data_IF_748490207844
#
_entry.id   IF_748490207844
#
_cell.length_a   1.000
_cell.length_b   1.000
_cell.length_c   1.000
_cell.angle_alpha   90.00
_cell.angle_beta   90.00
_cell.angle_gamma   90.00
#
_symmetry.space_group_name_H-M   'P 1'
#
loop_
_entity.id
_entity.type
_entity.pdbx_description
1 polymer ?
#
# COMPACT_ATOMS: atom_id res chain seq x y z
N UNK A 1 14.52 -0.75 -17.43
CA UNK A 1 13.67 -0.46 -16.14
C UNK A 1 11.81 -0.71 -16.74
N UNK A 2 11.46 -0.07 -17.62
CA UNK A 2 10.18 -0.35 -18.26
C UNK A 2 9.54 -1.51 -17.70
N UNK A 3 10.32 -2.34 -18.72
CA UNK A 3 9.90 -3.79 -19.33
C UNK A 3 9.85 -4.31 -17.64
N UNK A 4 10.93 -4.34 -17.00
CA UNK A 4 11.01 -5.23 -15.50
C UNK A 4 9.93 -4.67 -14.79
N UNK A 5 9.41 -3.24 -14.60
CA UNK A 5 8.15 -2.77 -13.81
C UNK A 5 7.17 -3.19 -14.77
N UNK A 6 6.81 -3.38 -15.70
CA UNK A 6 5.46 -3.99 -16.49
C UNK A 6 5.12 -5.56 -16.27
N UNK A 7 6.72 -6.27 -16.27
CA UNK A 7 6.67 -7.70 -15.63
C UNK A 7 6.20 -7.91 -14.34
N UNK A 8 7.00 -7.05 -13.39
CA UNK A 8 6.64 -7.30 -11.90
C UNK A 8 4.97 -7.06 -11.47
N UNK A 9 4.65 -5.82 -12.54
CA UNK A 9 3.06 -5.71 -12.36
C UNK A 9 2.29 -6.89 -12.71
N UNK A 10 2.21 -7.12 -13.95
CA UNK A 10 1.50 -8.37 -14.68
C UNK A 10 1.74 -9.66 -13.54
N UNK A 11 2.92 -9.84 -12.83
CA UNK A 11 3.12 -11.10 -11.75
C UNK A 11 2.42 -10.33 -11.03
N UNK A 12 2.63 -9.07 -10.51
CA UNK A 12 1.61 -9.54 -9.24
C UNK A 12 0.19 -9.31 -9.30
N UNK A 13 -0.68 -8.96 -10.38
CA UNK A 13 -1.96 -8.95 -10.69
C UNK A 13 -1.95 -9.68 -11.24
N UNK A 14 -1.44 -11.18 -11.65
CA UNK A 14 -1.75 -12.53 -11.88
C UNK A 14 -1.80 -13.65 -10.24
N UNK A 15 -0.59 -13.18 -9.53
CA UNK A 15 -0.77 -13.45 -8.49
C UNK A 15 -2.19 -13.00 -7.74
N UNK A 16 -2.37 -12.23 -7.60
CA UNK A 16 -3.66 -11.39 -7.16
C UNK A 16 -4.85 -12.13 -7.80
N UNK A 17 -4.66 -12.02 -8.75
CA UNK A 17 -5.84 -13.31 -9.43
C UNK A 17 -6.19 -14.04 -9.04
N UNK A 18 -5.05 -15.12 -9.49
CA UNK A 18 -5.16 -16.80 -9.15
C UNK A 18 -5.41 -16.97 -7.39
N UNK A 19 -4.87 -16.07 -6.40
CA UNK A 19 -5.43 -16.12 -5.52
C UNK A 19 -7.09 -15.80 -5.03
N UNK A 20 -7.19 -14.74 -5.67
CA UNK A 20 -8.58 -14.51 -5.89
C UNK A 20 -9.77 -15.19 -6.51
N UNK A 21 -9.73 -15.72 -7.56
CA UNK A 21 -10.41 -16.58 -8.73
C UNK A 21 -10.33 -17.83 -7.96
N UNK A 22 -9.09 -18.72 -7.75
CA UNK A 22 -9.08 -19.64 -6.92
C UNK A 22 -10.03 -19.72 -5.70
N UNK A 23 -10.06 -19.17 -4.50
CA UNK A 23 -10.60 -18.61 -3.68
C UNK A 23 -12.11 -18.64 -3.74
N UNK A 24 -12.70 -17.54 -4.85
CA UNK A 24 -14.23 -17.68 -5.16
C UNK A 24 -14.24 -19.07 -6.06
N UNK A 25 -13.40 -19.77 -6.55
CA UNK A 25 -14.11 -20.94 -6.94
C UNK A 25 -14.97 -20.64 -8.79
N UNK A 26 -14.96 -19.60 -9.39
CA UNK A 26 -14.94 -18.74 -10.11
C UNK A 26 -14.46 -18.12 -10.56
N UNK A 27 -13.94 -17.21 -11.59
CA UNK A 27 -13.49 -16.47 -13.07
C UNK A 27 -14.73 -15.43 -12.71
N UNK A 28 -15.96 -15.83 -12.89
CA UNK A 28 -17.01 -15.04 -13.35
C UNK A 28 -17.72 -13.74 -11.78
N UNK A 29 -16.96 -13.13 -11.78
CA UNK A 29 -16.83 -11.95 -10.68
C UNK A 29 -16.01 -10.65 -11.33
N UNK A 30 -17.15 -10.11 -11.80
CA UNK A 30 -16.70 -8.66 -12.69
C UNK A 30 -16.25 -7.76 -11.88
N UNK A 31 -16.47 -7.34 -9.96
CA UNK A 31 -15.50 -6.56 -8.74
C UNK A 31 -14.23 -7.18 -8.91
N UNK A 32 -13.70 -8.12 -9.00
CA UNK A 32 -12.51 -8.76 -8.98
C UNK A 32 -12.07 -8.36 -10.29
N UNK A 33 -12.20 -8.55 -11.54
CA UNK A 33 -11.62 -8.10 -12.59
C UNK A 33 -11.88 -6.77 -12.48
N UNK A 34 -12.25 -5.81 -12.30
CA UNK A 34 -12.30 -4.20 -11.62
C UNK A 34 -11.17 -3.83 -10.74
N UNK A 35 -11.24 -4.34 -9.42
CA UNK A 35 -10.21 -4.31 -8.95
C UNK A 35 -8.93 -4.18 -9.23
N UNK A 36 -8.73 -5.36 -10.26
CA UNK A 36 -7.24 -5.80 -10.82
C UNK A 36 -6.96 -5.41 -12.03
N UNK A 37 -8.11 -4.56 -12.77
CA UNK A 37 -7.69 -3.44 -13.93
C UNK A 37 -7.45 -2.07 -13.29
N UNK A 38 -8.22 -1.31 -12.03
CA UNK A 38 -8.09 -0.75 -11.87
C UNK A 38 -6.62 -0.58 -11.32
N UNK A 39 -6.86 -1.52 -10.28
CA UNK A 39 -4.37 -1.42 -10.14
C UNK A 39 -3.81 -1.42 -10.85
N UNK A 40 -3.84 -2.08 -12.22
CA UNK A 40 -3.04 -2.24 -13.18
C UNK A 40 -2.54 -1.09 -13.68
N UNK A 41 -4.25 -0.64 -14.14
CA UNK A 41 -3.94 1.06 -15.08
C UNK A 41 -3.18 1.63 -14.31
N UNK A 42 -3.77 2.14 -13.17
CA UNK A 42 -3.16 3.43 -11.73
C UNK A 42 -1.67 3.18 -11.53
N UNK A 43 -1.81 1.58 -11.38
CA UNK A 43 0.18 1.16 -11.40
C UNK A 43 0.94 1.09 -12.46
N UNK A 44 0.41 1.31 -13.41
CA UNK A 44 0.96 1.17 -15.12
C UNK A 44 1.18 3.13 -15.21
N UNK A 45 0.46 3.50 -15.07
CA UNK A 45 0.12 5.09 -15.12
C UNK A 45 1.13 5.61 -14.02
N UNK A 46 1.09 5.71 -12.74
CA UNK A 46 2.25 5.88 -11.57
C UNK A 46 3.91 5.29 -12.38
N UNK A 47 3.75 3.81 -12.71
CA UNK A 47 5.39 3.58 -12.67
C UNK A 47 5.84 4.52 -14.25
N UNK A 48 5.04 4.70 -15.36
CA UNK A 48 5.56 5.28 -16.61
C UNK A 48 5.65 6.38 -15.86
N UNK A 49 4.46 7.57 -15.26
CA UNK A 49 4.94 8.72 -14.14
C UNK A 49 6.37 8.66 -13.60
N UNK A 50 6.84 7.98 -12.86
CA UNK A 50 8.07 7.83 -12.33
C UNK A 50 9.18 7.80 -13.15
N UNK A 51 9.43 6.74 -14.38
CA UNK A 51 10.49 6.63 -15.17
C UNK A 51 10.57 7.51 -15.92
N UNK A 52 9.61 8.40 -16.14
CA UNK A 52 9.85 9.48 -16.58
C UNK A 52 10.50 11.13 -15.93
N UNK A 53 9.96 10.77 -14.56
CA UNK A 53 10.15 11.84 -13.72
C UNK A 53 11.61 11.53 -12.74
N UNK A 54 11.12 10.41 -12.20
CA UNK A 54 12.55 10.05 -11.12
C UNK A 54 12.78 8.65 -11.31
N UNK A 55 13.38 8.16 -12.30
CA UNK A 55 14.01 6.73 -12.68
C UNK A 55 15.00 6.13 -11.82
N UNK A 56 15.19 7.03 -10.30
CA UNK A 56 16.19 6.55 -9.32
C UNK A 56 15.19 5.70 -8.17
N UNK A 57 13.64 6.99 -8.30
CA UNK A 57 13.40 6.25 -6.98
C UNK A 57 12.00 4.66 -7.49
N UNK A 58 11.64 5.04 -9.03
CA UNK A 58 11.47 4.04 -9.83
C UNK A 58 12.07 2.50 -9.25
N UNK A 59 13.74 2.79 -9.94
CA UNK A 59 14.32 1.91 -9.58
C UNK A 59 14.47 0.98 -8.31
N UNK A 60 14.43 1.88 -6.77
CA UNK A 60 14.60 1.41 -6.23
C UNK A 60 13.07 0.80 -5.52
N UNK A 61 12.31 1.19 -6.13
CA UNK A 61 10.57 0.96 -5.86
C UNK A 61 10.49 -0.61 -6.31
N UNK A 62 11.01 -0.80 -7.46
CA UNK A 62 11.25 -2.41 -8.25
C UNK A 62 12.38 -3.88 -7.65
N UNK A 63 13.28 -3.03 -6.54
CA UNK A 63 14.32 -3.75 -5.95
C UNK A 63 12.97 -4.83 -5.26
N UNK A 64 13.76 -6.03 -4.83
CA UNK A 64 13.08 -7.23 -3.86
C UNK A 64 12.80 -6.45 -2.38
N UNK A 65 11.35 -7.06 -2.02
CA UNK A 65 10.62 -6.50 -0.61
C UNK A 65 11.57 -6.91 0.44
N UNK A 66 12.73 -7.50 0.12
CA UNK A 66 13.39 -8.33 1.28
C UNK A 66 15.11 -7.77 0.62
N UNK A 67 15.22 -6.38 1.41
CA UNK A 67 16.76 -6.20 1.26
C UNK A 67 17.66 -6.69 2.33
N UNK A 68 18.96 -6.62 2.20
CA UNK A 68 20.00 -7.25 2.98
C UNK A 68 20.13 -5.66 4.28
N UNK A 69 20.03 -4.82 3.75
CA UNK A 69 20.24 -3.19 4.62
C UNK A 69 18.58 -2.99 5.25
N UNK A 70 17.70 -4.09 5.66
CA UNK A 70 16.56 -4.12 6.08
C UNK A 70 16.50 -4.25 7.70
N UNK A 71 16.34 -3.59 8.81
CA UNK A 71 16.60 -4.50 10.21
C UNK A 71 15.08 -5.92 10.22
N UNK A 72 15.88 -6.57 10.61
CA UNK A 72 15.46 -7.69 11.08
C UNK A 72 13.61 -7.98 11.49
N UNK A 73 13.67 -6.91 12.32
CA UNK A 73 11.98 -6.89 12.56
C UNK A 73 11.07 -6.44 11.26
N UNK A 74 11.86 -5.68 10.17
CA UNK A 74 10.95 -4.90 9.32
C UNK A 74 10.59 -6.16 8.00
N UNK A 75 12.09 -6.95 7.71
CA UNK A 75 11.66 -8.46 7.44
C UNK A 75 10.87 -9.18 7.67
N UNK A 76 10.76 -9.38 8.79
CA UNK A 76 9.32 -10.53 9.56
C UNK A 76 8.13 -10.06 9.22
N UNK A 77 7.61 -8.53 9.16
CA UNK A 77 7.07 -7.92 8.81
C UNK A 77 6.55 -7.89 7.48
N UNK A 78 7.48 -7.73 6.82
CA UNK A 78 7.69 -7.61 4.92
C UNK A 78 6.93 -9.03 5.06
N UNK A 79 7.54 -10.47 5.28
CA UNK A 79 6.93 -11.91 5.36
C UNK A 79 5.64 -11.90 6.18
N UNK A 80 5.28 -11.90 7.03
CA UNK A 80 3.87 -11.50 7.64
C UNK A 80 2.73 -11.27 7.36
N UNK A 81 3.32 -9.50 6.45
CA UNK A 81 2.24 -9.21 5.83
C UNK A 81 2.23 -9.45 4.37
N UNK A 82 2.97 -9.94 3.86
CA UNK A 82 2.64 -11.02 2.31
C UNK A 82 1.91 -12.43 2.71
N UNK A 83 2.16 -12.78 3.59
CA UNK A 83 1.26 -13.92 3.71
C UNK A 83 -0.05 -13.37 4.67
N UNK A 84 -0.49 -12.35 5.55
CA UNK A 84 -1.80 -11.68 5.93
C UNK A 84 -2.01 -11.23 4.81
N UNK A 85 -1.58 -10.40 3.64
CA UNK A 85 -1.96 -10.01 2.43
C UNK A 85 -2.77 -10.98 1.69
N UNK A 86 -2.36 -12.45 1.42
CA UNK A 86 -2.55 -13.18 0.89
C UNK A 86 -3.79 -14.13 1.49
N UNK A 87 -3.83 -14.30 2.45
CA UNK A 87 -4.88 -15.22 3.13
C UNK A 87 -5.91 -13.64 3.34
N UNK A 88 -6.17 -12.79 3.35
CA UNK A 88 -6.94 -11.41 2.93
C UNK A 88 -7.73 -11.50 1.93
N UNK A 89 -6.96 -11.68 0.79
CA UNK A 89 -7.40 -11.63 -0.50
C UNK A 89 -8.43 -13.15 -0.97
N UNK A 90 -7.69 -13.96 0.01
CA UNK A 90 -8.50 -15.34 -0.43
C UNK A 90 -9.64 -15.04 0.61
N UNK A 91 -9.76 -14.83 1.85
CA UNK A 91 -10.85 -14.33 2.57
C UNK A 91 -12.13 -13.66 1.86
N UNK A 92 -11.07 -12.83 1.29
CA UNK A 92 -12.60 -11.97 0.23
C UNK A 92 -13.12 -12.36 -0.73
N UNK A 93 -12.20 -13.19 -1.29
CA UNK A 93 -12.81 -14.77 -2.66
C UNK A 93 -13.88 -15.95 -1.91
N UNK A 94 -13.52 -15.99 -0.71
CA UNK A 94 -14.10 -17.07 -0.13
C UNK A 94 -15.40 -16.53 0.66
N UNK A 95 -15.66 -15.15 0.62
CA UNK A 95 -16.51 -14.67 1.62
C UNK A 95 -17.53 -13.77 0.31
N UNK A 96 -16.92 -13.29 -0.46
CA UNK A 96 -18.03 -12.60 -1.52
C UNK A 96 -18.47 -13.47 -2.60
N UNK A 97 -18.13 -14.42 -2.80
CA UNK A 97 -17.93 -15.58 -4.19
C UNK A 97 -18.56 -16.77 -3.86
N UNK A 98 -17.41 -17.86 -3.38
CA UNK A 98 -17.80 -19.18 -2.67
C UNK A 98 -18.79 -19.52 -1.66
N UNK A 99 -18.91 -18.81 -0.61
CA UNK A 99 -19.49 -18.87 0.75
C UNK A 99 -20.78 -17.81 0.64
N UNK A 100 -20.41 -16.83 -0.33
CA UNK A 100 -21.61 -15.82 -0.23
C UNK A 100 -22.38 -14.99 1.29
N UNK A 101 -21.48 -14.87 1.82
CA UNK A 101 -21.64 -14.47 3.49
C UNK A 101 -21.97 -13.02 3.42
N UNK A 102 -21.02 -12.50 2.81
CA UNK A 102 -21.30 -10.38 2.35
C UNK A 102 -22.07 -10.26 0.93
N UNK A 103 -22.84 -9.23 1.03
CA UNK A 103 -23.53 -8.68 -0.07
C UNK A 103 -23.12 -6.85 0.03
N UNK A 104 -22.24 -6.27 -0.26
CA UNK A 104 -22.18 -5.23 -0.47
C UNK A 104 -22.83 -4.68 -1.88
N UNK A 105 -23.66 -3.69 -1.31
CA UNK A 105 -24.35 -2.68 -2.24
C UNK A 105 -23.27 -1.94 -3.09
N UNK A 106 -23.95 -2.06 -4.30
CA UNK A 106 -22.99 -1.62 -5.74
C UNK A 106 -22.35 -0.12 -5.48
N UNK A 107 -23.33 0.94 -4.53
CA UNK A 107 -22.51 2.00 -4.51
C UNK A 107 -21.65 2.34 -3.45
N UNK A 108 -21.48 0.75 -2.51
CA UNK A 108 -20.12 1.39 -1.62
C UNK A 108 -19.04 0.56 -2.56
N UNK A 109 -19.08 -0.34 -3.38
CA UNK A 109 -18.30 -0.80 -4.36
C UNK A 109 -17.67 0.54 -5.37
N UNK A 110 -18.62 1.60 -5.59
CA UNK A 110 -17.78 2.54 -6.61
C UNK A 110 -17.25 3.41 -5.24
N UNK A 111 -17.70 3.30 -4.06
CA UNK A 111 -16.67 4.45 -2.91
C UNK A 111 -15.35 3.26 -2.74
N UNK A 112 -15.30 2.26 -2.80
CA UNK A 112 -14.25 1.43 -2.76
C UNK A 112 -13.19 1.46 -3.68
N UNK A 113 -13.85 1.79 -5.26
CA UNK A 113 -13.20 2.80 -6.31
C UNK A 113 -12.44 3.89 -5.82
N UNK A 114 -13.27 4.66 -5.65
CA UNK A 114 -12.72 6.07 -5.33
C UNK A 114 -12.07 6.04 -3.75
N UNK A 115 -11.65 5.07 -2.93
CA UNK A 115 -10.82 5.21 -1.86
C UNK A 115 -9.29 4.33 -2.47
N UNK A 116 -9.40 3.46 -3.01
CA UNK A 116 -8.20 2.71 -3.81
C UNK A 116 -7.44 4.65 -4.92
N UNK A 117 -8.55 4.84 -5.82
CA UNK A 117 -7.76 5.90 -6.64
C UNK A 117 -7.55 7.08 -5.57
N UNK A 118 -7.71 7.21 -3.85
CA UNK A 118 -7.01 8.38 -3.19
C UNK A 118 -6.04 7.39 -2.72
N UNK A 119 -5.90 6.55 -2.47
CA UNK A 119 -4.55 5.46 -1.97
C UNK A 119 -3.33 5.60 -2.92
N UNK A 120 -3.40 5.92 -4.51
CA UNK A 120 -2.53 5.73 -5.68
C UNK A 120 -2.80 7.47 -5.22
N UNK A 121 -3.66 8.63 -5.35
CA UNK A 121 -3.07 10.01 -5.60
C UNK A 121 -2.06 10.18 -4.03
N UNK A 122 -2.60 9.56 -3.23
CA UNK A 122 -1.24 10.21 -2.40
C UNK A 122 -0.44 9.51 -2.22
N UNK A 123 -0.17 8.60 -2.87
CA UNK A 123 1.40 7.57 -2.95
C UNK A 123 1.94 8.36 -4.19
N UNK A 124 1.28 8.99 -5.35
CA UNK A 124 1.37 9.81 -5.99
C UNK A 124 2.23 10.92 -5.32
N UNK A 125 1.13 12.01 -4.73
CA UNK A 125 2.02 12.97 -4.04
C UNK A 125 3.19 12.95 -3.09
N UNK A 126 3.00 11.79 -2.58
CA UNK A 126 4.30 11.16 -1.84
C UNK A 126 5.73 11.11 -2.49
N UNK A 127 5.43 10.63 -3.76
CA UNK A 127 6.91 10.20 -4.91
C UNK A 127 7.26 11.50 -5.39
N UNK A 128 5.93 12.68 -5.32
CA UNK A 128 6.88 14.08 -6.03
C UNK A 128 7.49 14.71 -4.68
N UNK A 129 6.95 14.44 -3.60
CA UNK A 129 7.33 15.23 -2.11
C UNK A 129 8.55 14.15 -1.31
N UNK A 130 8.87 12.85 -1.92
CA UNK A 130 9.82 12.24 -0.87
C UNK A 130 10.77 11.11 -2.18
N UNK A 131 11.90 12.03 -2.57
CA UNK A 131 12.69 10.71 -2.95
C UNK A 131 13.18 9.72 -2.62
N UNK A 132 13.55 9.62 -1.49
CA UNK A 132 13.42 8.47 -0.80
C UNK A 132 12.69 7.25 -0.23
N UNK A 133 11.83 6.87 -1.04
CA UNK A 133 10.38 6.72 -0.46
C UNK A 133 10.66 4.93 -1.35
N UNK A 134 10.87 4.41 -0.05
CA UNK A 134 11.54 2.63 -0.33
C UNK A 134 10.33 2.08 0.35
N UNK A 135 10.48 0.70 -0.39
CA UNK A 135 9.31 -0.22 0.02
C UNK A 135 9.50 -0.80 1.33
N UNK A 136 11.19 -0.83 1.98
CA UNK A 136 11.31 -1.39 2.84
C UNK A 136 11.79 -0.23 4.41
N UNK A 137 11.71 -0.44 5.40
CA UNK A 137 12.07 0.29 6.29
C UNK A 137 13.60 0.27 6.13
N UNK A 138 14.43 1.51 5.65
CA UNK A 138 16.20 1.85 5.74
C UNK A 138 16.27 3.19 6.00
N UNK A 139 17.67 3.26 5.91
CA UNK A 139 18.25 4.70 6.03
C UNK A 139 18.75 4.48 5.26
N UNK A 140 18.46 5.90 3.95
CA UNK A 140 19.68 5.46 2.99
C UNK A 140 20.76 6.70 3.12
N UNK A 141 21.91 6.76 2.69
CA UNK A 141 23.41 7.54 2.91
C UNK A 141 22.86 8.72 2.70
N UNK A 142 22.85 9.72 3.34
CA UNK A 142 22.94 11.36 2.84
C UNK A 142 20.90 11.99 2.78
N UNK A 143 20.47 10.39 3.39
CA UNK A 143 18.66 10.66 3.18
C UNK A 143 18.21 12.00 4.18
N UNK A 144 17.78 13.34 3.65
CA UNK A 144 17.13 14.18 4.52
C UNK A 144 15.59 13.91 4.77
N UNK A 145 15.10 14.80 5.76
CA UNK A 145 13.64 14.42 6.01
C UNK A 145 12.70 14.80 4.99
N UNK A 146 12.07 14.45 4.35
CA UNK A 146 10.98 14.86 3.35
C UNK A 146 10.19 15.37 4.55
N UNK A 147 9.72 16.55 4.34
CA UNK A 147 8.48 17.92 5.07
C UNK A 147 7.70 18.57 3.89
N UNK A 148 7.46 18.48 2.38
CA UNK A 148 6.66 19.40 1.62
C UNK A 148 5.45 18.12 1.40
N UNK A 149 4.45 18.96 0.37
CA UNK A 149 3.96 18.13 -0.01
C UNK A 149 3.08 17.29 1.45
N UNK A 150 2.19 16.00 0.77
CA UNK A 150 1.36 15.65 2.11
C UNK A 150 2.32 15.16 3.54
N UNK A 151 3.82 15.41 3.79
CA UNK A 151 4.26 15.54 4.90
C UNK A 151 4.20 16.67 6.08
N UNK A 152 3.53 17.16 4.84
CA UNK A 152 3.02 19.05 5.73
C UNK A 152 1.85 18.55 6.73
N UNK A 153 1.46 17.43 6.54
CA UNK A 153 0.20 17.17 7.43
C UNK A 153 -0.17 15.58 8.23
N UNK A 154 0.78 14.93 7.72
CA UNK A 154 1.39 13.94 8.50
C UNK A 154 2.56 12.76 7.62
N UNK A 155 3.20 12.59 8.83
CA UNK A 155 4.10 11.65 8.77
C UNK A 155 4.64 10.22 8.30
N UNK A 156 3.38 9.68 7.72
CA UNK A 156 3.38 8.52 6.92
C UNK A 156 2.04 8.42 5.95
N UNK A 157 2.44 9.60 4.96
CA UNK A 157 1.74 9.51 3.71
C UNK A 157 1.12 8.51 3.22
N UNK A 158 2.42 7.15 2.92
CA UNK A 158 2.45 6.47 2.20
C UNK A 158 1.16 5.45 3.25
N UNK A 159 1.53 4.84 4.07
CA UNK A 159 0.46 4.71 5.34
C UNK A 159 -0.64 4.94 5.33
N UNK A 160 -1.28 6.20 5.13
CA UNK A 160 -2.39 6.54 5.15
C UNK A 160 -2.86 6.04 3.86
N UNK A 161 -1.97 6.25 2.76
CA UNK A 161 -2.89 5.70 1.49
C UNK A 161 -2.88 4.11 1.49
N UNK A 162 -2.17 3.33 2.25
CA UNK A 162 -1.98 2.15 2.74
C UNK A 162 -3.59 1.79 3.29
N UNK A 163 -4.07 2.87 4.24
CA UNK A 163 -5.33 2.70 5.15
C UNK A 163 -6.39 2.68 3.85
N UNK A 164 -6.26 3.57 3.18
CA UNK A 164 -7.61 3.95 2.18
C UNK A 164 -7.48 2.26 1.52
N UNK A 165 -6.39 2.19 0.91
CA UNK A 165 -6.39 0.86 -0.07
C UNK A 165 -6.80 -0.34 0.82
N UNK A 166 -6.91 -0.65 2.27
CA UNK A 166 -7.07 -1.63 2.88
C UNK A 166 -9.10 -1.78 3.42
N UNK A 167 -9.24 -0.29 3.30
CA UNK A 167 -11.01 -0.05 3.27
C UNK A 167 -11.60 -0.12 2.03
N UNK A 168 -10.55 0.17 0.98
CA UNK A 168 -11.46 0.25 -0.40
C UNK A 168 -11.31 -1.09 -0.70
N UNK A 169 -10.44 -2.39 -0.97
CA UNK A 169 -10.29 -3.11 -1.88
C UNK A 169 -11.23 -4.28 -1.09
N UNK A 170 -11.97 -4.69 0.43
CA UNK A 170 -12.99 -5.56 0.15
C UNK A 170 -14.16 -4.87 -0.04
N UNK A 171 -14.33 -3.27 0.00
CA UNK A 171 -15.66 -2.62 -0.81
C UNK A 171 -15.73 -3.24 -2.02
N UNK A 172 -14.67 -3.03 -2.94
CA UNK A 172 -14.08 -3.38 -4.18
C UNK A 172 -15.17 -4.93 -4.56
N UNK A 173 -14.29 -5.37 -3.82
CA UNK A 173 -14.39 -6.93 -3.99
C UNK A 173 -15.77 -7.40 -3.61
N UNK A 174 -16.69 -6.66 -2.52
CA UNK A 174 -17.87 -6.70 -2.07
C UNK A 174 -17.88 -7.90 -0.88
N UNK A 175 -17.02 -7.54 0.13
CA UNK A 175 -16.56 -8.70 0.99
C UNK A 175 -16.72 -7.60 2.52
N UNK A 176 -17.82 -8.08 3.34
CA UNK A 176 -17.80 -7.32 4.65
C UNK A 176 -16.83 -8.36 5.97
N UNK A 177 -16.38 -9.47 5.38
CA UNK A 177 -15.35 -9.79 6.56
C UNK A 177 -13.77 -9.66 5.88
N UNK A 178 -13.91 -9.03 4.85
CA UNK A 178 -12.21 -8.34 4.11
C UNK A 178 -12.36 -6.79 4.84
N UNK A 179 -13.57 -6.30 4.79
CA UNK A 179 -13.14 -5.14 5.57
C UNK A 179 -13.55 -5.58 6.92
N UNK A 180 -14.17 -6.32 7.78
CA UNK A 180 -13.76 -6.38 9.67
C UNK A 180 -12.77 -6.95 9.74
N UNK A 181 -11.75 -7.16 9.06
CA UNK A 181 -10.30 -7.50 8.55
C UNK A 181 -9.27 -6.19 8.65
N UNK A 182 -9.78 -5.56 8.09
CA UNK A 182 -8.96 -4.31 7.91
C UNK A 182 -8.33 -3.32 8.90
N UNK A 183 -9.21 -3.58 9.96
CA UNK A 183 -8.18 -2.94 11.23
C UNK A 183 -7.01 -3.19 11.58
N UNK A 184 -6.96 -4.28 11.65
CA UNK A 184 -5.78 -5.37 11.88
C UNK A 184 -4.75 -5.05 10.97
N UNK A 185 -5.07 -4.45 9.54
CA UNK A 185 -3.99 -4.46 8.53
C UNK A 185 -3.46 -3.05 9.07
N UNK A 186 -4.24 -1.89 9.26
CA UNK A 186 -4.30 -0.98 9.84
C UNK A 186 -3.72 -0.49 11.25
N UNK A 187 -3.57 -1.24 11.97
CA UNK A 187 -2.88 -1.61 13.20
C UNK A 187 -1.75 -2.07 12.88
N UNK A 188 -1.11 -3.27 12.34
CA UNK A 188 0.15 -3.46 11.95
C UNK A 188 0.76 -1.80 11.04
N UNK A 189 0.05 -1.83 10.04
CA UNK A 189 1.17 -0.28 9.46
C UNK A 189 1.25 0.70 10.40
N UNK A 190 0.52 0.43 11.40
CA UNK A 190 0.61 2.37 12.45
C UNK A 190 1.41 1.54 13.34
N UNK A 191 1.98 0.59 13.79
CA UNK A 191 3.05 -0.61 14.59
C UNK A 191 3.91 -0.20 14.11
N UNK A 192 4.46 -0.79 12.49
CA UNK A 192 6.01 -0.25 11.87
C UNK A 192 6.01 0.59 11.34
N UNK A 193 5.15 1.60 11.66
CA UNK A 193 5.20 3.18 11.41
C UNK A 193 6.36 4.16 12.57
N UNK A 194 5.71 3.72 14.04
CA UNK A 194 6.12 3.90 14.92
C UNK A 194 7.36 3.12 15.85
N UNK A 195 7.95 1.92 14.60
CA UNK A 195 9.35 1.60 14.53
C UNK A 195 9.96 2.48 13.53
N UNK A 196 9.30 2.72 12.57
CA UNK A 196 10.46 3.13 11.63
C UNK A 196 10.45 4.89 11.87
N UNK A 197 9.82 5.72 12.72
CA UNK A 197 9.64 6.69 13.23
C UNK A 197 11.11 6.46 14.31
N UNK A 198 11.18 5.27 15.00
CA UNK A 198 12.26 5.72 15.86
C UNK A 198 13.56 5.53 15.25
N UNK A 199 13.88 4.46 14.38
CA UNK A 199 15.07 4.95 13.67
C UNK A 199 15.14 5.72 12.92
N UNK A 200 14.37 6.62 12.08
CA UNK A 200 14.61 7.72 11.97
C UNK A 200 15.14 8.87 12.71
N UNK A 201 14.78 9.19 14.03
CA UNK A 201 14.84 9.26 15.22
C UNK A 201 16.38 9.80 14.84
N UNK A 202 16.79 8.36 15.08
CA UNK A 202 18.36 7.82 15.84
C UNK A 202 19.18 8.23 14.37
N UNK A 203 18.69 8.13 13.28
CA UNK A 203 19.68 7.88 11.95
C UNK A 203 19.47 9.16 10.72
N UNK A 204 18.58 9.91 10.57
CA UNK A 204 18.33 11.30 9.88
C UNK A 204 18.21 12.57 10.75
N UNK A 205 19.24 13.52 10.92
CA UNK A 205 19.44 14.60 11.17
C UNK A 205 18.47 15.29 11.08
N UNK A 206 17.61 16.28 11.61
CA UNK A 206 16.23 17.19 11.44
C UNK A 206 15.32 16.38 11.66
N UNK A 207 15.19 15.09 11.84
CA UNK A 207 13.48 14.95 12.18
C UNK A 207 13.05 14.75 13.38
N UNK A 208 13.72 14.76 14.53
CA UNK A 208 13.09 15.33 15.87
C UNK A 208 12.28 16.93 15.31
N UNK A 209 12.59 17.95 14.72
CA UNK A 209 12.21 18.86 14.60
C UNK A 209 11.02 19.07 13.55
N UNK A 210 11.12 17.89 12.92
CA UNK A 210 10.37 18.13 11.62
C UNK A 210 9.22 16.93 12.47
N UNK A 211 9.30 15.96 13.51
CA UNK A 211 8.21 15.48 14.24
C UNK A 211 7.33 15.89 15.36
N UNK A 212 8.42 17.10 16.05
CA UNK A 212 7.83 18.35 16.60
C UNK A 212 6.64 19.25 15.78
N UNK A 213 6.44 19.68 15.12
CA UNK A 213 5.92 20.42 13.95
C UNK A 213 4.78 19.44 13.15
N UNK A 214 5.05 18.43 12.80
CA UNK A 214 3.80 17.73 12.22
C UNK A 214 3.37 16.43 13.25
N UNK A 215 2.13 16.63 13.84
CA UNK A 215 1.99 15.49 15.33
C UNK A 215 1.22 14.68 14.91
N UNK A 216 0.77 14.31 13.60
CA UNK A 216 0.01 13.45 12.81
C UNK A 216 0.75 12.29 12.21
N UNK A 217 0.68 11.25 12.70
CA UNK A 217 1.24 10.11 11.69
C UNK A 217 0.34 9.64 10.41
N UNK A 218 -0.96 9.37 10.61
CA UNK A 218 -1.67 8.96 9.20
C UNK A 218 -3.23 9.36 9.22
N UNK A 219 -3.32 10.48 10.13
CA UNK A 219 -4.85 10.83 10.50
C UNK A 219 -4.94 12.36 11.18
N UNK A 220 -5.11 13.33 10.38
CA UNK A 220 -4.71 14.62 11.31
C UNK A 220 -6.00 14.61 11.79
N UNK A 221 -5.71 15.18 13.01
CA UNK A 221 -6.36 15.20 14.37
C UNK A 221 -7.22 13.66 14.91
N UNK A 222 -6.43 12.51 14.37
CA UNK A 222 -6.75 11.14 14.90
C UNK A 222 -5.34 10.84 15.79
N UNK A 223 -4.35 10.57 14.81
CA UNK A 223 -2.84 9.72 15.09
C UNK A 223 -2.09 10.10 14.12
#
# INVERSE_FOLDING_TARGET
MILRMVVQMALMLLFMGAVLILAAGTADWPAAWAFLGELGVLGVAVGLWLAWRDPALLAERLRSPLQPDQPPWDRRFIIGGALGFTAWLALMGLDAQRLRLSAVPSFLQGVGVLLILAAVWIGWLTFIANPWATAVVKVQPGQGVADTGPYRFVRHPLYAGAMAFFLGAPLVLGSWLGLAAAPLLIAAIGARAVREERLLREAAPGYEDYAARVRYRLVPKVW
#
